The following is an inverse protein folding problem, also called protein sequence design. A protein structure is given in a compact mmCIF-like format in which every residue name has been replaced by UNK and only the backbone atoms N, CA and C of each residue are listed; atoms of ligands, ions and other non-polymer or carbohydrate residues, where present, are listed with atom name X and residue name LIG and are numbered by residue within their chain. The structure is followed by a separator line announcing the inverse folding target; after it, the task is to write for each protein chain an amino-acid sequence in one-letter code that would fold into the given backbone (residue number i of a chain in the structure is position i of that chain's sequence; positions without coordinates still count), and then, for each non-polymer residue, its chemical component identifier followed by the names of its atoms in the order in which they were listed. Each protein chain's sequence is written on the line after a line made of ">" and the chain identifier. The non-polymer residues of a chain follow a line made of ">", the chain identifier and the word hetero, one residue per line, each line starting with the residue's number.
data_IF_168889203542
#
_entry.id   IF_168889203542
#
_cell.length_a   1.000
_cell.length_b   1.000
_cell.length_c   1.000
_cell.angle_alpha   90.00
_cell.angle_beta   90.00
_cell.angle_gamma   90.00
#
_symmetry.space_group_name_H-M   'P 1'
#
loop_
_entity.id
_entity.type
_entity.pdbx_description
1 polymer ?
#
# COMPACT_ATOMS: atom_id res chain seq x y z
N UNK A 1 -5.02 4.98 11.49
CA UNK A 1 -3.93 4.42 10.50
C UNK A 1 -4.53 4.17 8.93
N UNK A 2 -2.90 4.23 7.98
CA UNK A 2 -3.11 4.83 6.51
C UNK A 2 -2.86 2.96 6.30
N UNK A 3 -3.41 1.68 5.76
CA UNK A 3 -3.05 0.48 4.72
C UNK A 3 -3.44 0.28 3.50
N UNK A 4 -2.93 -0.59 2.89
CA UNK A 4 -3.51 -0.67 1.70
C UNK A 4 -4.71 -1.12 1.48
N UNK A 5 -6.09 -1.25 2.36
CA UNK A 5 -7.47 -1.37 2.07
C UNK A 5 -7.71 0.38 1.32
N UNK A 6 -6.95 1.19 2.14
CA UNK A 6 -7.14 2.53 1.26
C UNK A 6 -6.88 3.07 -0.18
N UNK A 7 -5.63 2.04 -0.47
CA UNK A 7 -5.54 1.96 -1.63
C UNK A 7 -6.28 1.43 -2.52
N UNK A 8 -6.82 0.19 -1.75
CA UNK A 8 -7.86 -0.57 -2.75
C UNK A 8 -8.96 0.02 -3.08
N UNK A 9 -9.46 1.30 -1.96
CA UNK A 9 -10.65 1.30 -1.97
C UNK A 9 -10.38 2.71 -3.55
N UNK A 10 -9.46 3.44 -3.55
CA UNK A 10 -9.12 4.56 -4.43
C UNK A 10 -9.16 3.61 -6.22
N UNK A 11 -8.76 2.86 -6.39
CA UNK A 11 -8.85 1.38 -7.49
C UNK A 11 -10.80 1.25 -7.69
N UNK A 12 -10.88 0.89 -6.29
CA UNK A 12 -12.77 0.61 -6.32
C UNK A 12 -13.46 1.54 -6.72
N UNK A 13 -13.03 2.90 -5.93
CA UNK A 13 -14.35 3.86 -6.29
C UNK A 13 -13.83 4.46 -7.66
N UNK A 14 -12.30 4.48 -8.20
CA UNK A 14 -12.18 4.86 -9.96
C UNK A 14 -13.06 3.51 -10.76
N UNK A 15 -13.08 2.59 -10.75
CA UNK A 15 -13.28 1.57 -11.74
C UNK A 15 -15.20 1.38 -11.36
N UNK A 16 -15.41 1.66 -10.07
CA UNK A 16 -17.12 1.73 -9.64
C UNK A 16 -17.95 3.18 -10.80
N UNK A 17 -16.69 4.30 -11.01
CA UNK A 17 -17.27 5.52 -11.61
C UNK A 17 -17.30 4.89 -12.62
N UNK A 18 -16.85 3.96 -13.49
CA UNK A 18 -16.00 4.25 -14.52
C UNK A 18 -16.91 3.14 -15.32
N UNK A 19 -17.52 1.81 -14.76
CA UNK A 19 -17.88 1.26 -14.89
C UNK A 19 -19.80 1.59 -15.11
N UNK A 20 -19.81 2.34 -14.23
CA UNK A 20 -21.52 3.03 -14.20
C UNK A 20 -21.53 4.69 -15.22
N UNK A 21 -20.57 5.04 -15.21
CA UNK A 21 -20.65 6.01 -16.40
C UNK A 21 -20.48 5.65 -17.34
N UNK A 22 -19.40 4.79 -18.06
CA UNK A 22 -19.71 4.51 -19.45
C UNK A 22 -20.33 3.32 -19.64
N UNK A 23 -20.60 2.44 -19.34
CA UNK A 23 -21.51 1.19 -19.42
C UNK A 23 -23.20 1.41 -18.87
N UNK A 24 -23.27 2.12 -17.56
CA UNK A 24 -24.33 2.11 -17.17
C UNK A 24 -24.39 0.89 -15.96
N UNK A 25 -23.63 0.38 -15.78
CA UNK A 25 -22.38 -0.75 -15.16
C UNK A 25 -23.21 -0.45 -13.55
N UNK A 26 -23.64 -0.64 -12.85
CA UNK A 26 -24.22 -0.45 -10.81
C UNK A 26 -23.73 -1.72 -10.44
N UNK A 27 -22.48 -2.06 -10.25
CA UNK A 27 -21.73 -2.69 -9.48
C UNK A 27 -21.95 -2.67 -7.82
N UNK A 28 -22.24 -2.04 -7.33
CA UNK A 28 -22.80 -1.64 -6.11
C UNK A 28 -23.97 -2.20 -5.70
N UNK A 29 -25.13 -2.39 -6.69
CA UNK A 29 -26.13 -2.91 -6.97
C UNK A 29 -26.14 -4.93 -6.71
N UNK A 30 -25.07 -5.11 -6.62
CA UNK A 30 -25.02 -6.34 -6.89
C UNK A 30 -23.62 -6.83 -6.04
N UNK A 31 -23.71 -7.87 -5.21
CA UNK A 31 -22.58 -8.22 -4.34
C UNK A 31 -21.44 -9.26 -4.80
N UNK A 32 -22.29 -10.14 -6.34
CA UNK A 32 -21.09 -11.05 -6.91
C UNK A 32 -20.07 -10.24 -7.75
N UNK A 33 -21.27 -8.62 -8.19
CA UNK A 33 -19.70 -8.17 -9.06
C UNK A 33 -18.73 -7.18 -8.22
N UNK A 34 -19.68 -6.92 -6.93
CA UNK A 34 -18.67 -6.22 -6.08
C UNK A 34 -17.62 -6.88 -5.55
N UNK A 35 -17.70 -8.01 -5.46
CA UNK A 35 -16.60 -9.49 -5.24
C UNK A 35 -15.33 -9.38 -6.05
N UNK A 36 -15.90 -9.07 -7.25
CA UNK A 36 -15.33 -9.77 -8.61
C UNK A 36 -14.11 -8.59 -8.69
N UNK A 37 -14.95 -7.40 -8.67
CA UNK A 37 -14.40 -5.74 -8.88
C UNK A 37 -12.68 -5.85 -7.85
N UNK A 38 -13.34 -6.14 -6.59
CA UNK A 38 -12.69 -5.92 -5.51
C UNK A 38 -11.50 -6.56 -5.85
N UNK A 39 -11.39 -8.07 -6.09
CA UNK A 39 -10.47 -8.72 -6.74
C UNK A 39 -8.97 -8.56 -7.90
N UNK A 40 -10.24 -7.79 -8.76
CA UNK A 40 -9.13 -7.41 -9.81
C UNK A 40 -8.34 -6.00 -9.55
N UNK A 41 -9.07 -4.84 -8.57
CA UNK A 41 -8.62 -4.31 -8.09
C UNK A 41 -7.29 -4.81 -7.20
N UNK A 42 -7.86 -5.78 -6.65
CA UNK A 42 -5.93 -6.03 -5.69
C UNK A 42 -4.96 -6.80 -6.71
N UNK A 43 -5.55 -6.94 -7.47
CA UNK A 43 -4.81 -7.58 -8.44
C UNK A 43 -3.75 -6.34 -9.42
N UNK A 44 -4.69 -5.59 -9.83
CA UNK A 44 -4.50 -4.19 -10.73
C UNK A 44 -3.09 -3.22 -9.71
N UNK A 45 -3.45 -3.41 -8.49
CA UNK A 45 -2.84 -3.05 -7.20
C UNK A 45 -1.73 -3.44 -7.31
N UNK A 46 -1.80 -4.98 -7.32
CA UNK A 46 -0.07 -5.78 -7.19
C UNK A 46 0.46 -4.57 -8.60
N UNK A 47 0.15 -5.53 -9.59
CA UNK A 47 0.36 -5.30 -10.85
C UNK A 47 1.36 -3.79 -11.21
N UNK A 48 0.53 -3.07 -10.85
CA UNK A 48 0.94 -1.61 -11.03
C UNK A 48 2.05 -1.12 -9.97
N UNK A 49 2.33 -1.94 -9.54
CA UNK A 49 3.64 -1.73 -8.17
C UNK A 49 5.16 -1.94 -9.60
N UNK A 50 5.17 -2.56 -10.11
CA UNK A 50 6.06 -3.13 -11.16
C UNK A 50 5.81 -2.63 -12.81
N UNK A 51 4.25 -3.17 -13.18
CA UNK A 51 4.34 -2.62 -14.45
C UNK A 51 3.52 -0.93 -14.33
N UNK A 52 3.80 -0.28 -15.78
CA UNK A 52 3.03 0.94 -15.64
C UNK A 52 1.47 1.09 -16.20
N UNK A 53 0.94 0.12 -16.41
CA UNK A 53 -0.30 0.04 -16.54
C UNK A 53 -1.39 -1.40 -16.89
N UNK A 54 -2.60 -1.65 -16.65
CA UNK A 54 -2.97 -2.40 -16.24
C UNK A 54 -4.71 -2.45 -16.36
N UNK A 55 -5.46 -3.61 -16.86
CA UNK A 55 -7.08 -3.11 -17.20
C UNK A 55 -7.95 -4.08 -16.26
N UNK A 56 -9.15 -3.42 -16.80
CA UNK A 56 -10.08 -4.72 -15.75
C UNK A 56 -10.74 -5.05 -16.97
N UNK A 57 -11.79 -6.35 -17.38
CA UNK A 57 -12.42 -6.77 -18.37
C UNK A 57 -14.11 -6.73 -17.84
N UNK A 58 -14.59 -5.66 -19.12
CA UNK A 58 -16.32 -5.21 -18.49
C UNK A 58 -17.06 -6.53 -19.13
N UNK A 59 -16.47 -7.88 -19.62
CA UNK A 59 -17.33 -8.94 -19.52
C UNK A 59 -17.22 -9.74 -18.14
N UNK A 60 -16.66 -9.32 -17.51
CA UNK A 60 -16.39 -10.11 -16.04
C UNK A 60 -18.16 -9.07 -14.87
N UNK A 61 -18.36 -8.00 -15.66
CA UNK A 61 -19.43 -7.67 -14.97
C UNK A 61 -21.14 -7.96 -15.84
N UNK A 62 -21.12 -7.50 -17.11
CA UNK A 62 -21.69 -7.45 -18.16
C UNK A 62 -21.50 -8.53 -19.17
N UNK A 63 -21.99 -9.55 -19.31
CA UNK A 63 -21.67 -10.77 -20.30
C UNK A 63 -21.75 -10.02 -21.68
N UNK A 64 -21.29 -10.93 -22.95
CA UNK A 64 -20.86 -10.00 -24.10
C UNK A 64 -20.31 -9.10 -24.47
N UNK A 65 -19.59 -8.24 -23.21
CA UNK A 65 -18.94 -6.64 -23.61
C UNK A 65 -17.60 -7.22 -23.22
N UNK A 66 -17.13 -7.20 -24.46
CA UNK A 66 -15.22 -7.43 -24.88
C UNK A 66 -14.70 -5.70 -24.53
N UNK A 67 -15.38 -4.98 -23.67
CA UNK A 67 -14.66 -3.57 -24.04
C UNK A 67 -14.01 -4.19 -22.51
N UNK A 68 -12.18 -3.22 -22.43
CA UNK A 68 -11.56 -3.20 -21.35
C UNK A 68 -11.40 -1.66 -20.72
N UNK A 69 -10.98 -1.45 -19.46
CA UNK A 69 -11.29 -0.45 -19.17
C UNK A 69 -9.76 0.06 -18.28
N UNK A 70 -8.75 0.79 -19.20
CA UNK A 70 -7.47 0.56 -18.54
C UNK A 70 -7.14 1.28 -17.11
N UNK A 71 -6.20 1.37 -16.55
CA UNK A 71 -5.60 2.23 -15.66
C UNK A 71 -4.04 2.33 -15.96
N UNK A 72 -3.41 3.64 -15.61
CA UNK A 72 -2.15 3.80 -15.54
C UNK A 72 -1.66 3.84 -14.08
N UNK A 73 -0.47 3.50 -14.02
CA UNK A 73 0.68 3.79 -12.56
C UNK A 73 0.65 5.15 -12.42
N UNK A 74 0.46 6.60 -13.07
CA UNK A 74 -0.12 7.64 -12.97
C UNK A 74 -0.85 8.13 -12.64
N UNK A 75 -2.55 7.74 -13.03
CA UNK A 75 -3.29 7.84 -12.56
C UNK A 75 -3.84 7.31 -11.17
N UNK A 76 -3.46 6.23 -10.65
CA UNK A 76 -3.33 5.57 -9.63
C UNK A 76 -2.69 6.37 -8.66
N UNK A 77 -1.37 6.61 -8.82
CA UNK A 77 -1.00 7.35 -8.04
C UNK A 77 -1.10 9.24 -7.54
N UNK A 78 -1.75 9.62 -8.39
CA UNK A 78 -2.28 11.26 -8.55
C UNK A 78 -3.68 10.74 -7.85
N UNK A 79 -4.65 9.65 -7.82
CA UNK A 79 -5.51 9.37 -6.94
C UNK A 79 -5.14 9.34 -5.72
N UNK A 80 -3.82 8.91 -5.64
CA UNK A 80 -3.50 8.42 -3.86
C UNK A 80 -2.87 10.11 -3.61
N UNK A 81 -2.53 10.93 -3.90
CA UNK A 81 -1.92 12.14 -3.10
C UNK A 81 -2.15 12.37 -1.84
N UNK A 82 -3.60 12.01 -1.97
CA UNK A 82 -4.16 12.72 -0.65
C UNK A 82 -3.79 11.74 0.69
N UNK A 83 -3.92 10.07 0.44
CA UNK A 83 -3.10 9.24 1.38
C UNK A 83 -1.67 9.66 1.52
N UNK A 84 -0.42 10.20 0.50
CA UNK A 84 0.48 10.57 0.27
C UNK A 84 0.80 11.61 1.63
N UNK A 85 0.09 12.49 1.24
CA UNK A 85 -0.30 13.35 2.08
C UNK A 85 -0.15 13.16 2.97
N UNK A 86 -1.32 12.30 4.22
CA UNK A 86 -1.49 11.67 5.27
C UNK A 86 -0.25 10.82 5.83
N UNK A 87 0.74 10.41 5.27
CA UNK A 87 1.90 9.73 5.33
C UNK A 87 3.09 10.51 5.36
N UNK A 88 3.08 11.91 4.81
CA UNK A 88 4.08 12.29 5.06
C UNK A 88 3.64 13.14 6.52
N UNK A 89 2.66 13.85 6.38
CA UNK A 89 2.45 14.31 7.68
C UNK A 89 2.44 13.52 8.99
N UNK A 90 2.19 11.93 9.01
CA UNK A 90 2.34 10.94 10.10
C UNK A 90 3.96 11.09 10.29
N UNK A 91 5.30 11.19 8.76
CA UNK A 91 6.00 10.83 9.70
C UNK A 91 6.83 12.18 9.82
N UNK A 92 6.34 13.40 9.58
CA UNK A 92 6.42 14.82 10.43
C UNK A 92 5.90 14.49 11.34
N UNK A 93 4.98 13.98 12.21
CA UNK A 93 4.66 13.97 13.66
C UNK A 93 5.42 13.29 14.54
N UNK A 94 6.01 12.11 14.35
CA UNK A 94 6.72 11.86 14.92
C UNK A 94 8.29 12.50 15.01
N UNK A 95 8.83 13.31 14.12
CA UNK A 95 9.83 13.67 14.46
C UNK A 95 9.71 15.12 15.39
N UNK A 96 8.11 15.24 15.63
CA UNK A 96 7.95 16.75 16.85
C UNK A 96 7.97 15.69 18.07
N UNK A 97 7.82 14.16 18.31
CA UNK A 97 8.12 13.88 19.79
C UNK A 97 9.31 13.20 20.20
N UNK A 98 10.41 13.08 19.07
CA UNK A 98 12.12 13.01 19.17
C UNK A 98 12.35 14.51 18.84
N UNK A 99 12.57 15.15 19.17
CA UNK A 99 13.25 16.63 18.83
C UNK A 99 14.33 16.81 18.88
N UNK A 100 15.71 15.41 19.56
CA UNK A 100 16.34 15.58 19.75
C UNK A 100 16.75 14.89 18.06
N UNK A 101 16.47 13.91 17.82
CA UNK A 101 16.40 13.13 16.37
C UNK A 101 16.09 14.48 15.17
N UNK A 102 16.89 14.71 14.34
CA UNK A 102 17.17 15.22 12.79
C UNK A 102 16.92 14.21 11.93
N UNK A 103 16.12 14.93 10.99
CA UNK A 103 15.74 13.97 9.58
C UNK A 103 16.97 13.51 8.66
N UNK A 104 18.02 14.49 8.46
CA UNK A 104 19.23 14.10 8.13
C UNK A 104 20.33 13.34 8.60
N UNK A 105 20.02 12.88 10.49
CA UNK A 105 20.45 11.82 11.01
C UNK A 105 20.26 10.44 10.63
N UNK A 106 19.28 10.05 9.93
CA UNK A 106 18.77 9.14 9.54
C UNK A 106 19.79 8.20 8.38
N UNK A 107 20.47 7.49 8.63
CA UNK A 107 21.29 6.58 7.98
C UNK A 107 20.20 5.87 6.85
N UNK A 108 19.60 4.88 7.95
CA UNK A 108 18.82 4.01 7.36
C UNK A 108 16.99 3.50 6.74
N UNK A 109 16.68 3.33 6.53
CA UNK A 109 15.04 3.31 6.44
C UNK A 109 14.59 2.15 6.03
N UNK A 110 14.42 1.31 7.03
CA UNK A 110 13.95 0.08 6.37
C UNK A 110 12.05 -0.44 6.56
N UNK A 111 11.82 -0.80 5.45
CA UNK A 111 10.62 -1.08 4.92
C UNK A 111 9.86 -2.31 5.09
N UNK A 112 8.90 -2.36 5.82
CA UNK A 112 8.51 -3.27 6.63
C UNK A 112 6.61 -3.12 5.55
N UNK A 113 6.06 -4.53 5.17
CA UNK A 113 4.66 -4.89 4.82
C UNK A 113 4.39 -4.55 3.47
N UNK A 114 3.65 -5.48 2.94
CA UNK A 114 3.92 -5.78 1.32
C UNK A 114 3.41 -3.69 0.64
N UNK A 115 2.83 -3.05 1.60
CA UNK A 115 2.13 -1.98 1.00
C UNK A 115 3.59 -1.25 0.56
N UNK A 116 4.83 -1.27 1.22
CA UNK A 116 6.40 -0.72 0.55
C UNK A 116 6.79 -0.89 -0.89
N UNK A 117 5.95 -2.28 -1.53
CA UNK A 117 6.16 -2.34 -2.29
C UNK A 117 5.95 -1.73 -3.67
N UNK A 118 5.03 -0.45 -3.35
CA UNK A 118 4.53 0.41 -4.66
C UNK A 118 5.22 1.95 -4.54
N UNK A 119 5.65 1.56 -5.95
CA UNK A 119 6.76 3.48 -5.89
C UNK A 119 6.31 4.35 -5.58
N UNK A 120 5.40 5.37 -5.41
CA UNK A 120 5.11 6.25 -5.02
C UNK A 120 5.29 6.21 -3.27
N UNK A 121 5.44 4.80 -2.66
CA UNK A 121 6.05 4.96 -1.26
C UNK A 121 7.44 5.16 -1.18
N UNK A 122 8.09 3.93 -2.12
CA UNK A 122 9.36 4.20 -2.08
C UNK A 122 9.65 5.85 -2.75
N UNK A 123 9.62 6.45 -3.45
CA UNK A 123 9.60 7.46 -3.89
C UNK A 123 9.35 9.12 -3.25
N UNK A 124 8.59 9.03 -1.94
CA UNK A 124 8.17 9.59 -1.01
C UNK A 124 9.10 9.41 0.16
N UNK A 125 9.19 8.53 0.26
CA UNK A 125 10.33 8.09 1.21
C UNK A 125 12.28 8.49 1.22
N UNK A 126 12.17 8.23 -0.23
CA UNK A 126 13.98 8.63 -0.71
C UNK A 126 13.43 10.12 -0.87
N UNK A 127 12.51 10.86 -0.68
CA UNK A 127 12.41 12.47 -1.09
C UNK A 127 12.64 12.94 0.25
N UNK A 128 11.99 11.61 1.58
CA UNK A 128 11.77 12.78 2.68
C UNK A 128 13.19 12.28 3.62
N UNK A 129 13.63 11.20 3.42
CA UNK A 129 14.78 11.01 3.65
C UNK A 129 16.00 10.97 2.41
N UNK A 130 16.67 12.10 2.14
CA UNK A 130 17.71 11.88 0.81
C UNK A 130 19.41 11.43 1.34
N UNK A 131 19.27 11.38 2.55
CA UNK A 131 20.81 10.93 3.42
C UNK A 131 20.58 9.52 3.39
N UNK A 132 19.21 8.98 3.60
CA UNK A 132 18.75 7.68 4.21
C UNK A 132 19.18 6.22 3.07
N UNK A 133 20.02 4.97 3.83
CA UNK A 133 19.45 4.01 2.35
C UNK A 133 18.45 3.17 2.57
N UNK A 134 17.34 3.43 1.60
CA UNK A 134 16.52 2.37 1.84
C UNK A 134 16.32 1.32 1.82
N UNK A 135 16.29 0.66 3.01
CA UNK A 135 16.13 -1.21 2.87
C UNK A 135 14.94 -1.64 2.75
N UNK A 136 14.87 -2.35 1.86
CA UNK A 136 13.62 -3.52 1.43
C UNK A 136 14.12 -4.32 1.47
N UNK A 137 14.11 -5.36 2.41
CA UNK A 137 14.29 -6.98 2.59
C UNK A 137 13.53 -7.84 1.87
N UNK A 138 14.14 -8.96 0.93
CA UNK A 138 13.26 -9.66 0.14
C UNK A 138 12.09 -9.98 0.28
N UNK A 139 11.76 -10.31 2.00
CA UNK A 139 10.71 -10.69 2.06
C UNK A 139 9.98 -9.67 3.23
N UNK A 140 9.79 -8.19 2.77
CA UNK A 140 9.04 -7.67 3.88
C UNK A 140 8.04 -7.47 5.03
N UNK A 141 7.53 -8.53 4.37
CA UNK A 141 6.27 -9.08 5.27
C UNK A 141 6.11 -10.23 6.35
N UNK A 142 7.72 -11.20 5.89
CA UNK A 142 8.24 -11.65 7.47
C UNK A 142 9.00 -11.13 8.29
N UNK A 143 9.52 -10.03 8.50
CA UNK A 143 10.33 -9.15 8.94
C UNK A 143 9.73 -9.33 10.29
N UNK A 144 8.51 -8.45 10.42
CA UNK A 144 8.00 -8.57 11.85
C UNK A 144 7.54 -10.17 12.98
N UNK A 145 7.00 -10.75 11.73
CA UNK A 145 7.16 -12.01 12.65
C UNK A 145 8.24 -12.93 12.79
N UNK A 146 9.48 -12.74 12.09
CA UNK A 146 11.09 -13.39 12.49
C UNK A 146 11.50 -12.43 13.45
N UNK A 147 11.36 -10.84 13.52
CA UNK A 147 11.68 -10.35 14.83
C UNK A 147 11.00 -10.75 15.99
N UNK A 148 9.52 -11.34 16.11
CA UNK A 148 8.82 -11.36 16.79
C UNK A 148 9.22 -12.84 17.41
N UNK A 149 9.53 -13.76 16.34
CA UNK A 149 10.09 -14.90 16.87
C UNK A 149 11.60 -15.16 17.87
N UNK A 150 12.04 -14.32 17.07
CA UNK A 150 13.51 -13.78 17.99
C UNK A 150 13.44 -14.05 19.39
N UNK A 151 12.73 -12.86 19.63
CA UNK A 151 12.19 -11.74 20.95
C UNK A 151 11.73 -13.36 21.50
N UNK A 152 10.39 -13.61 21.36
CA UNK A 152 9.81 -15.02 22.35
C UNK A 152 11.04 -15.91 22.31
N UNK A 153 12.00 -16.38 21.75
CA UNK A 153 12.97 -17.15 22.12
C UNK A 153 13.98 -16.96 23.07
N UNK A 154 14.72 -15.41 23.19
CA UNK A 154 15.44 -14.65 23.81
C UNK A 154 14.43 -14.81 25.15
N UNK A 155 13.54 -14.02 25.33
CA UNK A 155 12.95 -13.93 26.85
C UNK A 155 12.57 -15.93 27.39
N UNK A 156 12.45 -16.80 26.35
CA UNK A 156 12.49 -18.68 26.99
C UNK A 156 13.58 -18.43 27.32
N UNK A 157 14.96 -18.08 27.00
CA UNK A 157 16.39 -18.48 27.03
C UNK A 157 16.74 -17.67 28.16
N UNK A 158 16.54 -16.18 28.58
CA UNK A 158 16.75 -16.08 29.96
C UNK A 158 15.73 -16.13 30.84
N UNK A 159 16.06 -16.01 32.00
CA UNK A 159 15.17 -16.48 33.85
C UNK A 159 15.16 -14.88 33.60
N UNK A 160 13.39 -14.19 34.08
CA UNK A 160 13.14 -12.83 34.30
C UNK A 160 13.64 -12.91 35.43
N UNK A 161 15.07 -11.99 35.82
CA UNK A 161 15.59 -11.94 37.37
C UNK A 161 13.99 -10.74 37.59
N UNK A 162 13.45 -10.99 38.38
CA UNK A 162 13.00 -10.31 38.69
C UNK A 162 13.97 -9.50 39.88
N UNK A 163 14.49 -8.05 39.44
CA UNK A 163 14.63 -7.25 40.21
C UNK A 163 13.24 -6.72 41.52
N UNK A 164 13.73 -7.66 42.56
CA UNK A 164 13.04 -7.01 44.15
C UNK A 164 13.38 -6.08 44.60
#
# INVERSE_FOLDING_TARGET
>A
MIGGRDFDRLLIDYFTDRLLNEFNIDVTKDQKKKYRLYSECLKIKHNLSTSLEDRIDVDDFCPDNDNLIPITRQIFEDKAQSLLFKIRSSITAVFKDVPDCRIDQISKVLLVGGGCRMPMIKSLLKSKFPNASLCCEEQPEEVVATGAAMYAYHLKTEPIRYRL
#
